data_IF_705076062046
#
_entry.id   IF_705076062046
#
_cell.length_a   1.000
_cell.length_b   1.000
_cell.length_c   1.000
_cell.angle_alpha   90.00
_cell.angle_beta   90.00
_cell.angle_gamma   90.00
#
_symmetry.space_group_name_H-M   'P 1'
#
loop_
_entity.id
_entity.type
_entity.pdbx_description
1 polymer ?
#
# COMPACT_ATOMS: atom_id res chain seq x y z
N UNK A 1 0.78 87.87 36.60
CA UNK A 1 1.58 86.73 36.32
C UNK A 1 0.43 85.84 35.82
N UNK A 2 0.69 85.27 34.45
CA UNK A 2 -0.02 83.85 33.92
C UNK A 2 0.76 83.06 33.94
N UNK A 3 0.04 82.02 34.88
CA UNK A 3 0.55 80.43 34.66
C UNK A 3 0.39 79.85 33.29
N UNK A 4 1.36 79.21 32.24
CA UNK A 4 0.51 78.54 30.93
C UNK A 4 1.21 77.10 31.26
N UNK A 5 -0.21 75.86 31.55
CA UNK A 5 0.04 74.95 31.65
C UNK A 5 0.48 74.27 30.27
N UNK A 6 1.45 73.75 30.46
CA UNK A 6 1.63 72.51 29.36
C UNK A 6 1.47 71.36 29.65
N UNK A 7 0.46 71.25 28.79
CA UNK A 7 0.28 69.40 28.43
C UNK A 7 1.15 68.84 27.87
N UNK A 8 1.46 67.48 28.44
CA UNK A 8 2.52 66.51 27.87
C UNK A 8 1.38 65.45 27.34
N UNK A 9 1.41 65.76 25.94
CA UNK A 9 0.68 64.60 25.01
C UNK A 9 2.01 63.15 25.44
N UNK A 10 1.91 61.95 25.67
CA UNK A 10 1.95 60.87 25.79
C UNK A 10 1.70 60.04 24.93
N UNK A 11 2.50 59.98 24.03
CA UNK A 11 2.62 58.79 22.68
C UNK A 11 2.68 57.48 23.27
N UNK A 12 2.23 56.82 23.32
CA UNK A 12 2.13 55.19 23.47
C UNK A 12 2.24 54.57 21.90
N UNK A 13 3.57 54.17 21.90
CA UNK A 13 4.15 53.48 21.22
C UNK A 13 3.89 51.86 20.95
N UNK A 14 2.88 51.60 20.36
CA UNK A 14 2.09 49.77 19.89
C UNK A 14 3.06 49.45 19.46
N UNK A 15 4.02 48.70 19.95
CA UNK A 15 4.90 47.98 19.41
C UNK A 15 4.22 46.60 18.73
N UNK A 16 3.52 46.25 17.67
CA UNK A 16 3.05 45.13 16.75
C UNK A 16 4.23 44.15 16.79
N UNK A 17 4.32 43.32 17.84
CA UNK A 17 5.05 42.30 17.62
C UNK A 17 4.58 40.76 16.30
N UNK A 18 4.80 41.51 15.23
CA UNK A 18 4.08 40.37 14.24
C UNK A 18 5.29 39.13 13.87
N UNK A 19 4.80 38.30 14.75
CA UNK A 19 5.14 37.23 15.26
C UNK A 19 4.90 36.44 13.49
N UNK A 20 6.12 36.24 12.69
CA UNK A 20 6.55 35.82 11.72
C UNK A 20 6.34 34.17 12.26
N UNK A 21 5.41 33.58 12.10
CA UNK A 21 5.48 31.94 12.30
C UNK A 21 6.05 31.34 10.40
N UNK A 22 7.45 31.71 10.91
CA UNK A 22 8.04 30.75 9.37
C UNK A 22 7.32 29.31 9.93
N UNK A 23 6.51 28.89 8.50
CA UNK A 23 6.03 27.77 8.23
C UNK A 23 6.92 27.16 7.72
N UNK A 24 7.89 26.14 8.07
CA UNK A 24 8.50 25.68 7.50
C UNK A 24 7.35 24.69 6.55
N UNK A 25 8.11 25.26 5.50
CA UNK A 25 7.79 24.55 4.30
C UNK A 25 8.31 23.05 4.15
N UNK A 26 8.19 21.43 4.96
CA UNK A 26 8.33 20.70 4.88
C UNK A 26 8.57 20.75 3.18
N UNK A 27 9.88 20.32 2.28
CA UNK A 27 9.74 20.42 1.13
C UNK A 27 9.06 18.77 0.95
N UNK A 28 8.07 18.79 -0.13
CA UNK A 28 7.68 17.66 -0.36
C UNK A 28 8.61 16.62 -0.79
N UNK A 29 8.46 15.30 -0.29
CA UNK A 29 9.42 14.32 -1.39
C UNK A 29 9.63 14.41 -3.01
N UNK A 30 10.39 14.46 -3.40
CA UNK A 30 9.68 14.02 -5.07
C UNK A 30 8.81 13.04 -5.03
N UNK A 31 7.44 13.71 -5.33
CA UNK A 31 6.54 12.54 -5.67
C UNK A 31 6.70 12.19 -6.84
N UNK A 32 6.60 10.55 -7.29
CA UNK A 32 6.78 9.65 -8.73
C UNK A 32 5.54 10.46 -9.37
N UNK A 33 5.62 10.57 -10.45
CA UNK A 33 4.47 11.16 -11.11
C UNK A 33 4.00 9.80 -12.03
N UNK A 34 2.60 9.13 -11.36
CA UNK A 34 1.69 8.50 -12.11
C UNK A 34 1.34 8.60 -13.48
N UNK A 35 1.62 9.66 -14.46
CA UNK A 35 1.24 9.76 -15.62
C UNK A 35 2.88 9.27 -16.36
N UNK A 36 4.01 9.35 -15.52
CA UNK A 36 4.99 8.43 -16.27
C UNK A 36 5.20 7.02 -15.98
N UNK A 37 4.77 6.60 -15.01
CA UNK A 37 5.15 5.44 -14.37
C UNK A 37 4.54 4.23 -15.77
N UNK A 38 5.27 3.32 -15.67
CA UNK A 38 4.72 2.11 -16.89
C UNK A 38 3.01 1.38 -16.22
N UNK A 39 2.56 1.26 -16.97
CA UNK A 39 1.22 0.60 -16.77
C UNK A 39 1.57 -0.69 -16.21
N UNK A 40 0.83 -1.55 -14.85
CA UNK A 40 0.79 -3.04 -14.49
C UNK A 40 1.89 -3.66 -15.56
N UNK A 41 2.63 -4.66 -15.27
CA UNK A 41 3.06 -5.98 -16.32
C UNK A 41 2.89 -7.46 -15.83
N UNK A 42 2.76 -7.32 -14.50
CA UNK A 42 2.78 -8.56 -13.49
C UNK A 42 3.53 -8.10 -12.80
N UNK A 43 4.08 -7.37 -12.24
CA UNK A 43 5.34 -7.39 -11.37
C UNK A 43 5.04 -6.75 -10.53
N UNK A 44 4.80 -6.55 -8.83
CA UNK A 44 4.07 -6.17 -7.72
C UNK A 44 4.74 -4.87 -7.53
N UNK A 45 6.06 -4.69 -7.94
CA UNK A 45 6.42 -3.31 -7.88
C UNK A 45 7.36 -3.49 -8.84
N UNK A 46 8.17 -1.65 -9.02
CA UNK A 46 9.05 -1.53 -9.85
C UNK A 46 10.65 -0.44 -9.06
N UNK A 47 11.50 -0.79 -9.65
CA UNK A 47 12.62 0.48 -9.13
C UNK A 47 12.38 1.78 -9.81
N UNK A 48 12.18 2.90 -9.01
CA UNK A 48 12.31 3.71 -9.39
C UNK A 48 13.80 4.56 -8.80
N UNK A 49 13.91 5.68 -9.59
CA UNK A 49 15.25 6.84 -9.41
C UNK A 49 16.44 6.23 -9.42
N UNK A 50 16.87 5.04 -9.90
CA UNK A 50 17.53 4.00 -10.01
C UNK A 50 18.20 3.47 -8.80
N UNK A 51 16.82 3.18 -7.44
CA UNK A 51 17.01 3.14 -6.61
C UNK A 51 17.15 3.70 -5.31
N UNK A 52 17.01 5.45 -5.97
CA UNK A 52 18.33 5.67 -4.79
C UNK A 52 16.70 6.58 -4.07
N UNK A 53 17.40 6.53 -2.77
CA UNK A 53 15.41 7.70 -1.94
C UNK A 53 15.96 9.09 -1.62
N UNK A 54 14.68 9.65 -1.70
CA UNK A 54 14.89 10.86 -1.65
C UNK A 54 14.81 11.61 -0.08
N UNK A 55 15.49 10.67 0.58
CA UNK A 55 16.51 11.44 1.64
C UNK A 55 17.29 12.49 1.43
N UNK A 56 16.75 13.77 2.06
CA UNK A 56 18.09 15.15 2.49
C UNK A 56 19.20 14.74 3.31
N UNK A 57 20.43 15.27 3.81
CA UNK A 57 21.01 15.34 4.77
C UNK A 57 20.68 15.98 6.04
N UNK A 58 19.51 16.61 5.91
CA UNK A 58 18.14 17.07 6.81
C UNK A 58 17.31 16.20 7.45
N UNK A 59 16.75 15.28 6.73
CA UNK A 59 16.32 13.99 7.33
C UNK A 59 17.04 12.86 8.00
N UNK A 60 18.38 13.07 8.19
CA UNK A 60 19.03 11.64 8.56
C UNK A 60 19.36 12.17 9.38
N UNK A 61 19.00 11.32 10.77
CA UNK A 61 19.00 11.26 12.43
C UNK A 61 18.91 10.00 13.15
N UNK A 62 19.67 9.38 14.18
CA UNK A 62 19.09 8.45 14.63
C UNK A 62 18.38 8.12 16.25
N UNK A 63 17.19 9.60 16.20
CA UNK A 63 16.22 9.63 16.93
C UNK A 63 15.43 8.65 16.35
N UNK A 64 14.74 7.84 17.02
CA UNK A 64 13.75 7.08 16.42
C UNK A 64 12.06 7.96 16.69
N UNK A 65 11.24 8.17 15.44
CA UNK A 65 10.24 8.42 15.75
C UNK A 65 9.37 7.63 14.29
N UNK A 66 7.92 8.02 14.94
CA UNK A 66 7.04 7.72 13.40
C UNK A 66 6.10 8.96 13.32
N UNK A 67 5.53 9.36 12.47
CA UNK A 67 4.47 10.78 11.93
C UNK A 67 3.98 10.54 10.57
N UNK A 68 2.68 10.88 11.00
CA UNK A 68 2.11 10.43 9.80
C UNK A 68 1.17 12.10 9.61
N UNK A 69 1.35 11.85 7.95
CA UNK A 69 0.59 13.67 7.81
C UNK A 69 -0.94 13.50 7.99
N UNK A 70 -1.59 14.49 7.79
CA UNK A 70 -2.82 14.40 8.47
C UNK A 70 -3.87 14.14 7.13
N UNK A 71 -4.70 13.45 7.31
CA UNK A 71 -5.74 13.49 5.80
C UNK A 71 -6.03 14.71 5.08
N UNK A 72 -6.12 13.85 4.01
CA UNK A 72 -6.64 15.10 3.43
C UNK A 72 -8.35 15.83 2.97
N UNK A 73 -8.57 16.21 2.06
CA UNK A 73 -9.95 16.70 2.57
C UNK A 73 -10.98 15.95 1.79
N UNK A 74 -10.39 15.29 1.13
CA UNK A 74 -11.16 13.43 0.41
C UNK A 74 -11.18 12.48 1.97
N UNK A 75 -9.97 13.03 3.06
CA UNK A 75 -9.79 12.00 3.70
C UNK A 75 -8.58 11.15 3.43
N UNK A 76 -8.14 10.46 2.86
CA UNK A 76 -7.29 10.14 2.20
C UNK A 76 -5.77 10.07 3.19
N UNK A 77 -5.17 9.30 3.18
CA UNK A 77 -3.86 9.31 3.84
C UNK A 77 -2.82 10.01 3.23
N UNK A 78 -1.55 10.70 3.73
CA UNK A 78 -0.53 10.87 3.03
C UNK A 78 0.65 10.05 3.08
N UNK A 79 2.13 10.78 3.73
CA UNK A 79 3.06 10.14 3.80
C UNK A 79 2.82 9.46 5.09
N UNK A 80 3.07 8.45 5.70
CA UNK A 80 3.77 7.82 6.76
C UNK A 80 5.25 7.75 6.26
N UNK A 81 5.97 8.24 8.22
CA UNK A 81 7.55 8.77 7.62
C UNK A 81 8.11 8.08 9.58
N UNK A 82 9.13 7.54 9.55
CA UNK A 82 9.73 6.66 10.28
C UNK A 82 11.12 6.87 10.37
N UNK A 83 12.06 6.67 11.51
CA UNK A 83 13.43 6.44 12.04
C UNK A 83 12.68 4.99 12.76
N UNK A 84 12.85 4.13 12.01
CA UNK A 84 12.95 2.59 12.63
C UNK A 84 13.98 2.29 12.99
N UNK A 85 13.80 1.76 14.77
CA UNK A 85 14.91 1.38 15.44
C UNK A 85 14.69 0.06 16.34
N UNK A 86 15.27 -0.63 16.81
CA UNK A 86 15.31 -1.75 17.51
C UNK A 86 14.34 -1.44 18.16
N UNK A 87 14.04 -0.26 19.12
CA UNK A 87 12.83 0.10 19.85
C UNK A 87 11.81 0.42 19.40
N UNK A 88 11.84 0.67 18.49
CA UNK A 88 10.03 0.94 17.83
C UNK A 88 9.80 -0.78 17.09
N UNK A 89 10.42 -2.13 16.74
CA UNK A 89 9.94 -2.76 16.69
C UNK A 89 9.24 -3.78 17.39
N UNK A 90 8.18 -4.20 16.87
CA UNK A 90 6.56 -4.73 18.08
C UNK A 90 6.85 -6.35 17.42
N UNK A 91 7.24 -7.13 18.36
CA UNK A 91 7.01 -8.35 18.60
C UNK A 91 5.45 -8.60 19.34
N UNK A 92 4.82 -7.53 19.45
CA UNK A 92 3.09 -8.15 19.91
C UNK A 92 1.93 -8.58 18.98
N UNK A 93 0.85 -9.21 19.35
CA UNK A 93 -0.01 -9.48 18.68
C UNK A 93 -0.79 -8.36 17.98
N UNK A 94 -0.88 -8.18 16.55
CA UNK A 94 -1.95 -7.29 16.30
C UNK A 94 -3.39 -7.20 16.91
N UNK A 95 -3.96 -6.29 17.35
CA UNK A 95 -5.14 -5.71 17.36
C UNK A 95 -6.02 -5.69 16.57
N UNK A 96 -7.21 -5.76 16.49
CA UNK A 96 -8.04 -5.46 15.86
C UNK A 96 -8.32 -4.25 14.68
N UNK A 97 -8.33 -4.36 13.66
CA UNK A 97 -8.41 -3.37 12.67
C UNK A 97 -10.01 -3.02 12.16
N UNK A 98 -10.89 -3.48 12.90
CA UNK A 98 -12.47 -4.11 12.06
C UNK A 98 -13.05 -2.24 12.38
N UNK A 99 -12.56 -1.67 13.25
CA UNK A 99 -12.99 -0.37 13.10
C UNK A 99 -12.65 0.94 12.57
N UNK A 100 -11.94 0.71 11.30
CA UNK A 100 -11.63 1.71 10.62
C UNK A 100 -11.93 1.31 9.11
N UNK A 101 -12.60 2.37 8.70
CA UNK A 101 -12.31 2.28 7.03
C UNK A 101 -11.82 3.00 6.52
N UNK A 102 -10.78 3.01 5.93
CA UNK A 102 -10.26 3.37 4.77
C UNK A 102 -11.28 4.32 3.76
N UNK A 103 -10.53 5.27 2.75
CA UNK A 103 -11.30 6.07 1.57
C UNK A 103 -11.52 4.73 0.30
N UNK A 104 -12.47 4.39 -0.46
CA UNK A 104 -12.84 3.70 -1.40
C UNK A 104 -13.26 2.18 -0.80
N UNK A 105 -13.36 1.94 0.60
CA UNK A 105 -13.02 0.46 1.41
C UNK A 105 -14.95 -0.26 0.80
N UNK A 106 -14.41 -0.74 -0.42
CA UNK A 106 -15.69 -1.40 -0.85
C UNK A 106 -15.13 -3.13 -1.40
N UNK A 107 -15.12 -3.73 0.07
CA UNK A 107 -14.49 -4.96 -0.22
C UNK A 107 -15.48 -6.23 -0.56
N UNK A 108 -14.60 -6.92 -1.66
CA UNK A 108 -15.74 -8.05 -2.51
C UNK A 108 -14.87 -9.24 -2.18
N UNK A 109 -15.36 -10.87 -2.19
CA UNK A 109 -14.89 -12.02 -2.45
C UNK A 109 -14.66 -11.76 -3.76
N UNK A 110 -13.56 -12.88 -3.53
CA UNK A 110 -12.91 -13.64 -5.35
C UNK A 110 -12.59 -14.57 -4.34
N UNK A 111 -13.01 -16.05 -5.09
CA UNK A 111 -12.21 -17.24 -4.85
C UNK A 111 -10.96 -17.75 -5.42
N UNK A 112 -10.69 -16.78 -6.05
CA UNK A 112 -9.13 -17.13 -6.55
C UNK A 112 -8.07 -16.42 -5.49
N UNK A 113 -8.55 -15.64 -4.65
CA UNK A 113 -7.96 -14.54 -3.98
C UNK A 113 -7.56 -15.58 -2.94
N UNK A 114 -6.16 -15.25 -1.87
CA UNK A 114 -6.01 -15.60 -0.74
C UNK A 114 -6.41 -15.08 0.37
N UNK A 115 -7.22 -15.74 1.02
CA UNK A 115 -8.19 -15.62 2.15
C UNK A 115 -9.56 -14.86 1.84
N UNK A 116 -9.77 -14.71 0.28
CA UNK A 116 -10.75 -14.47 -0.59
C UNK A 116 -10.83 -12.60 -0.90
N UNK A 117 -10.34 -12.25 0.22
CA UNK A 117 -11.14 -10.83 0.20
C UNK A 117 -10.23 -10.10 -0.83
N UNK A 118 -10.48 -9.07 -1.58
CA UNK A 118 -9.62 -8.47 -2.67
C UNK A 118 -9.13 -7.46 -1.41
N UNK A 119 -9.56 -6.88 -0.62
CA UNK A 119 -8.93 -5.82 -0.30
C UNK A 119 -8.77 -5.73 1.44
N UNK A 120 -7.34 -5.44 1.86
CA UNK A 120 -6.77 -5.45 3.61
C UNK A 120 -6.84 -3.80 3.70
N UNK A 121 -6.82 -3.67 5.12
CA UNK A 121 -6.46 -2.19 6.01
C UNK A 121 -4.72 -2.19 5.89
N UNK A 122 -4.54 -2.01 4.61
CA UNK A 122 -2.83 -2.15 4.75
C UNK A 122 -2.21 -1.12 5.22
N UNK A 123 -0.99 -0.99 6.04
CA UNK A 123 -0.51 -0.21 6.76
C UNK A 123 0.54 0.19 6.13
N UNK A 124 1.12 1.80 6.06
CA UNK A 124 1.71 2.37 5.36
C UNK A 124 2.98 1.94 5.98
N UNK A 125 3.45 2.30 7.13
CA UNK A 125 4.09 1.72 8.18
C UNK A 125 3.81 0.31 8.87
N UNK A 126 4.54 -0.78 8.38
CA UNK A 126 3.97 -2.23 9.19
C UNK A 126 4.30 -2.18 10.77
N UNK A 127 3.00 -2.77 11.31
CA UNK A 127 2.66 -2.97 12.71
C UNK A 127 4.39 -3.56 13.15
N UNK A 128 4.54 -4.28 12.51
CA UNK A 128 6.23 -5.08 13.16
C UNK A 128 7.03 -3.46 13.11
N UNK A 129 7.26 -2.77 12.46
CA UNK A 129 8.03 -1.50 12.30
C UNK A 129 7.90 -0.33 13.50
N UNK A 130 6.54 -0.34 13.78
CA UNK A 130 6.40 1.17 14.85
C UNK A 130 5.09 0.17 16.09
N UNK A 131 4.83 -0.88 15.71
CA UNK A 131 3.78 -1.18 17.25
C UNK A 131 2.69 -0.11 16.75
N UNK A 132 2.37 0.31 15.92
CA UNK A 132 0.95 1.39 15.81
C UNK A 132 0.17 0.55 15.10
N UNK A 133 -1.06 0.17 15.65
CA UNK A 133 -2.09 -0.79 14.95
C UNK A 133 -3.16 0.28 14.26
N UNK A 134 -3.70 0.85 14.93
CA UNK A 134 -4.82 1.21 15.04
C UNK A 134 -5.29 3.03 14.52
N UNK A 135 -4.33 3.16 13.38
CA UNK A 135 -4.41 4.67 13.44
C UNK A 135 -5.52 5.13 11.69
N UNK A 136 -5.96 5.99 11.65
CA UNK A 136 -6.59 5.92 10.07
C UNK A 136 -5.54 6.79 9.35
N UNK A 137 -4.70 7.36 9.97
CA UNK A 137 -3.33 8.14 8.98
C UNK A 137 -2.71 7.06 8.40
N UNK A 138 -2.56 6.04 8.64
CA UNK A 138 -1.63 4.70 8.60
C UNK A 138 -2.21 3.43 7.96
N UNK A 139 -3.42 3.82 7.17
CA UNK A 139 -4.30 2.69 6.77
C UNK A 139 -4.78 3.00 5.61
N UNK A 140 -4.26 2.57 4.59
CA UNK A 140 -5.31 2.99 3.33
C UNK A 140 -5.97 1.26 2.94
N UNK A 141 -6.98 1.34 1.69
CA UNK A 141 -7.69 0.30 0.67
C UNK A 141 -6.86 -0.14 -0.03
N UNK A 142 -5.87 -1.25 0.31
CA UNK A 142 -5.33 -1.59 -0.32
C UNK A 142 -6.05 -3.45 -0.67
N UNK A 143 -4.95 -3.95 -1.98
CA UNK A 143 -5.16 -5.18 -2.35
C UNK A 143 -4.23 -6.09 -1.53
N UNK A 144 -4.86 -7.47 -1.87
CA UNK A 144 -3.80 -8.75 -1.18
C UNK A 144 -3.23 -8.55 -1.62
N UNK A 145 -2.71 -8.42 -2.93
CA UNK A 145 -1.83 -8.21 -4.26
C UNK A 145 -0.09 -7.28 -3.27
N UNK A 146 -1.00 -6.23 -3.36
CA UNK A 146 -0.27 -5.06 -3.19
C UNK A 146 0.32 -6.02 -1.32
N UNK A 147 -0.63 -5.81 -0.34
CA UNK A 147 -0.41 -6.27 0.76
C UNK A 147 0.84 -7.02 0.99
N UNK A 148 0.87 -8.19 -0.16
CA UNK A 148 1.78 -9.43 0.38
C UNK A 148 2.57 -9.45 -0.45
N UNK A 149 2.52 -9.20 -1.71
CA UNK A 149 3.64 -9.07 -3.36
C UNK A 149 4.22 -8.15 -3.03
N UNK A 150 3.85 -6.58 -2.49
CA UNK A 150 4.19 -4.92 -3.34
C UNK A 150 5.06 -5.06 -1.70
N UNK A 151 4.40 -4.80 -0.71
CA UNK A 151 4.78 -4.01 0.68
C UNK A 151 5.41 -4.64 1.36
N UNK A 152 5.11 -6.34 1.70
CA UNK A 152 5.63 -6.74 2.47
C UNK A 152 6.95 -7.15 2.91
N UNK A 153 7.67 -7.63 1.49
CA UNK A 153 8.95 -7.91 1.17
C UNK A 153 9.51 -6.56 1.95
N UNK A 154 9.87 -5.74 1.24
CA UNK A 154 10.16 -4.53 1.83
C UNK A 154 10.04 -3.58 3.45
N UNK A 155 9.26 -4.36 3.97
CA UNK A 155 8.84 -4.07 5.14
C UNK A 155 9.85 -5.31 5.93
N UNK A 156 9.67 -6.29 5.73
CA UNK A 156 10.52 -7.65 6.19
C UNK A 156 12.12 -7.02 6.07
N UNK A 157 12.47 -6.72 4.87
CA UNK A 157 14.11 -6.15 4.74
C UNK A 157 14.04 -5.49 6.15
N UNK A 158 13.87 -4.50 6.17
CA UNK A 158 13.50 -2.99 7.09
C UNK A 158 13.61 -3.45 8.53
N UNK A 159 12.25 -4.55 8.87
CA UNK A 159 12.56 -5.09 10.19
C UNK A 159 14.22 -5.57 10.74
N UNK A 160 14.52 -6.67 9.48
CA UNK A 160 15.41 -8.09 9.53
C UNK A 160 17.06 -7.09 9.81
N UNK A 161 16.68 -6.04 8.88
CA UNK A 161 18.11 -5.07 9.05
C UNK A 161 18.21 -4.22 10.40
N UNK A 162 17.17 -3.53 10.75
CA UNK A 162 16.93 -3.11 11.81
C UNK A 162 17.49 -4.17 13.13
N UNK A 163 16.86 -5.49 13.36
CA UNK A 163 17.02 -6.48 14.25
C UNK A 163 18.54 -7.15 14.43
N UNK A 164 19.04 -6.94 12.74
CA UNK A 164 20.16 -7.76 12.78
C UNK A 164 21.40 -7.23 12.75
N UNK A 165 21.61 -5.69 12.73
CA UNK A 165 22.22 -5.13 12.68
C UNK A 165 22.53 -3.80 13.69
N UNK A 166 21.56 -3.52 14.53
CA UNK A 166 20.87 -2.40 15.41
C UNK A 166 20.68 -1.15 14.78
N UNK A 167 20.99 -0.68 13.45
CA UNK A 167 21.17 0.36 12.84
C UNK A 167 19.63 1.02 12.47
N UNK A 168 19.77 2.00 12.71
CA UNK A 168 18.40 3.04 12.02
C UNK A 168 18.18 3.21 10.77
N UNK A 169 16.78 2.99 10.33
CA UNK A 169 16.30 2.73 8.86
C UNK A 169 15.64 4.34 8.50
N UNK A 170 15.52 5.17 7.79
CA UNK A 170 14.67 6.07 7.77
C UNK A 170 13.89 5.15 6.19
N UNK A 171 12.40 5.30 7.33
CA UNK A 171 11.71 4.22 6.25
C UNK A 171 10.34 5.65 5.99
N UNK A 172 10.11 5.60 4.71
CA UNK A 172 8.64 6.71 4.16
C UNK A 172 8.32 5.74 3.14
N UNK A 173 6.53 5.80 3.35
CA UNK A 173 5.96 5.24 2.15
C UNK A 173 4.34 6.56 2.22
N UNK A 174 4.61 6.44 0.96
CA UNK A 174 3.48 7.27 0.63
C UNK A 174 2.74 6.84 -0.74
N UNK A 175 1.10 7.00 -0.39
CA UNK A 175 0.06 6.20 -1.28
C UNK A 175 0.25 7.82 -2.34
N UNK A 176 0.31 7.15 -3.98
CA UNK A 176 -0.50 8.22 -4.38
C UNK A 176 -1.77 7.75 -5.20
N UNK A 177 -2.18 8.58 -5.02
CA UNK A 177 -3.50 8.80 -5.73
C UNK A 177 -3.96 9.92 -7.09
N UNK A 178 -4.56 9.38 -8.34
CA UNK A 178 -5.07 10.49 -9.19
C UNK A 178 -6.73 11.06 -8.92
N UNK A 179 -6.31 12.41 -9.17
CA UNK A 179 -7.12 13.86 -8.83
C UNK A 179 -8.03 13.10 -7.65
N UNK A 180 -9.28 13.22 -8.06
CA UNK A 180 -9.92 12.48 -6.49
C UNK A 180 -10.77 10.95 -6.43
N UNK A 181 -9.34 10.58 -6.96
CA UNK A 181 -9.81 8.64 -6.45
C UNK A 181 -9.48 8.63 -5.04
N UNK A 182 -10.22 7.59 -4.80
CA UNK A 182 -10.13 7.08 -3.19
C UNK A 182 -9.25 5.78 -2.38
N UNK A 183 -9.29 5.35 -3.59
CA UNK A 183 -8.02 4.30 -3.57
C UNK A 183 -7.06 4.82 -4.27
N UNK A 184 -5.88 4.38 -3.40
CA UNK A 184 -4.40 4.91 -4.56
C UNK A 184 -3.92 3.71 -5.26
N UNK A 185 -3.45 4.39 -6.41
CA UNK A 185 -2.75 3.76 -7.78
C UNK A 185 -1.80 2.41 -6.91
N UNK A 186 -1.08 3.42 -5.71
CA UNK A 186 0.43 2.10 -5.78
C UNK A 186 0.72 3.29 -4.25
N UNK A 187 2.12 2.88 -3.68
CA UNK A 187 3.21 3.00 -2.79
C UNK A 187 4.28 3.08 -3.00
N UNK A 188 4.94 4.89 -3.39
CA UNK A 188 6.03 4.89 -2.86
C UNK A 188 6.50 4.07 -1.58
N UNK A 189 7.57 3.84 -1.67
CA UNK A 189 8.21 3.08 -0.24
C UNK A 189 9.38 3.46 -0.62
N UNK A 190 10.23 3.73 0.77
CA UNK A 190 11.62 4.63 0.33
C UNK A 190 12.56 3.92 1.73
N UNK A 191 13.30 3.85 1.47
CA UNK A 191 14.35 3.42 2.32
C UNK A 191 15.67 3.54 2.80
N UNK A 192 16.42 3.83 3.88
CA UNK A 192 17.87 4.48 3.99
C UNK A 192 18.40 4.17 5.66
N UNK A 193 19.77 3.29 4.99
CA UNK A 193 20.32 2.95 6.57
C UNK A 193 21.12 3.95 6.89
N UNK A 194 20.80 4.78 8.30
CA UNK A 194 21.60 6.37 8.70
C UNK A 194 23.09 5.58 8.78
N UNK A 195 23.21 4.75 9.35
CA UNK A 195 24.75 4.31 9.82
C UNK A 195 25.41 3.55 9.01
N UNK A 196 24.79 2.69 7.83
CA UNK A 196 25.59 1.81 6.96
C UNK A 196 26.59 2.59 6.38
N UNK A 197 27.87 1.75 5.67
CA UNK A 197 29.15 2.31 5.21
C UNK A 197 28.17 2.22 3.52
N UNK A 198 28.86 3.64 2.83
CA UNK A 198 28.69 3.85 1.61
C UNK A 198 29.54 2.51 0.76
N UNK A 199 30.04 2.03 1.11
CA UNK A 199 30.20 0.56 -0.33
C UNK A 199 29.35 -0.42 0.05
N UNK A 200 28.40 -0.44 1.11
CA UNK A 200 27.77 -1.28 1.09
C UNK A 200 26.00 -0.91 2.19
N UNK A 201 25.25 0.41 1.47
CA UNK A 201 24.37 0.92 1.83
C UNK A 201 23.19 0.02 1.69
N UNK A 202 22.54 -0.14 2.61
CA UNK A 202 21.20 -0.54 2.51
C UNK A 202 20.46 0.49 2.18
N UNK A 203 19.50 0.67 0.68
CA UNK A 203 18.71 1.49 0.92
C UNK A 203 17.61 1.07 -0.60
N UNK A 204 16.65 1.20 -0.78
CA UNK A 204 15.83 1.35 -1.40
C UNK A 204 14.42 2.14 -1.89
N UNK A 205 14.13 2.28 -3.01
CA UNK A 205 13.30 3.41 -3.43
C UNK A 205 12.37 2.80 -5.16
N UNK A 206 11.49 2.28 -3.89
CA UNK A 206 10.39 1.55 -5.30
C UNK A 206 9.05 1.85 -5.25
N UNK A 207 7.96 1.76 -6.28
CA UNK A 207 7.16 1.80 -6.14
C UNK A 207 6.08 0.48 -6.47
N UNK A 208 5.64 0.18 -5.83
CA UNK A 208 4.33 -1.02 -5.43
C UNK A 208 2.81 -0.14 -5.86
N UNK A 209 2.50 -1.28 -7.02
CA UNK A 209 0.94 -1.07 -7.66
C UNK A 209 0.03 -1.80 -6.65
N UNK A 210 -0.74 -0.85 -6.29
CA UNK A 210 -1.97 -1.47 -5.44
C UNK A 210 -3.35 -1.79 -6.74
N UNK A 211 -3.02 -3.25 -7.15
CA UNK A 211 -3.47 -4.25 -8.68
C UNK A 211 -3.73 -5.43 -7.39
N UNK A 212 -4.97 -6.51 -8.56
CA UNK A 212 -5.02 -7.29 -7.72
C UNK A 212 -5.22 -7.86 -9.22
N UNK A 213 -3.97 -9.45 -9.57
CA UNK A 213 -4.83 -10.12 -10.87
C UNK A 213 -5.14 -10.60 -10.72
N UNK A 214 -6.39 -10.88 -11.92
CA UNK A 214 -7.90 -11.32 -12.13
C UNK A 214 -9.30 -10.21 -11.31
N UNK A 215 -8.31 -8.56 -11.18
CA UNK A 215 -9.34 -7.93 -10.96
C UNK A 215 -9.04 -6.46 -11.21
N UNK A 216 -10.06 -6.21 -11.82
CA UNK A 216 -10.48 -4.43 -12.56
C UNK A 216 -10.90 -3.47 -11.15
N UNK A 217 -10.36 -2.76 -10.81
CA UNK A 217 -10.69 -1.70 -9.41
C UNK A 217 -10.87 -0.56 -10.14
N UNK A 218 -12.21 0.22 -9.74
CA UNK A 218 -12.45 1.30 -10.25
C UNK A 218 -11.94 2.11 -8.75
N UNK A 219 -10.90 2.96 -8.92
CA UNK A 219 -9.89 3.92 -7.70
C UNK A 219 -10.72 5.08 -7.63
N UNK A 220 -11.75 5.29 -8.48
CA UNK A 220 -12.35 6.35 -7.94
C UNK A 220 -13.54 6.21 -6.60
N UNK A 221 -14.14 5.01 -6.87
CA UNK A 221 -14.96 4.19 -5.95
C UNK A 221 -14.83 3.25 -4.68
N UNK A 222 -13.45 2.74 -5.55
CA UNK A 222 -13.32 1.23 -4.37
C UNK A 222 -14.47 -0.15 -5.65
N UNK A 223 -14.73 0.38 -6.17
CA UNK A 223 -15.66 -0.80 -6.57
C UNK A 223 -14.57 -1.80 -7.78
N UNK A 224 -15.27 -3.11 -7.85
CA UNK A 224 -14.54 -4.07 -8.35
C UNK A 224 -15.12 -4.98 -8.94
N UNK A 225 -14.57 -4.81 -10.53
CA UNK A 225 -14.98 -6.47 -11.15
C UNK A 225 -13.71 -7.47 -11.81
N UNK A 226 -14.07 -8.65 -11.92
CA UNK A 226 -13.41 -9.84 -12.23
C UNK A 226 -12.99 -9.03 -13.63
N UNK A 227 -11.64 -9.46 -14.46
CA UNK A 227 -10.72 -9.13 -15.38
C UNK A 227 -9.89 -10.22 -15.30
N UNK A 228 -9.58 -10.61 -17.00
CA UNK A 228 -8.41 -11.40 -17.17
C UNK A 228 -7.11 -10.95 -17.38
N UNK A 229 -6.99 -9.46 -17.14
CA UNK A 229 -5.98 -8.86 -16.90
C UNK A 229 -5.14 -9.63 -15.37
N UNK A 230 -3.83 -9.66 -16.08
CA UNK A 230 -3.24 -9.64 -15.00
C UNK A 230 -2.91 -11.46 -14.36
N UNK A 231 -3.92 -12.04 -14.65
CA UNK A 231 -3.94 -13.90 -14.83
C UNK A 231 -2.77 -14.65 -15.12
N UNK A 232 -1.82 -14.72 -14.70
CA UNK A 232 -0.80 -15.15 -15.50
C UNK A 232 -1.01 -16.94 -16.35
N UNK A 233 -2.14 -17.04 -16.81
CA UNK A 233 -2.64 -18.14 -16.71
C UNK A 233 -2.42 -18.57 -17.93
N UNK A 234 -1.91 -19.61 -18.43
CA UNK A 234 -1.97 -20.20 -19.99
C UNK A 234 -3.39 -21.13 -20.04
N UNK A 235 -3.89 -20.34 -20.63
CA UNK A 235 -5.69 -20.93 -21.07
C UNK A 235 -4.84 -22.55 -21.34
N UNK A 236 -5.54 -23.56 -20.27
CA UNK A 236 -5.70 -24.90 -20.63
C UNK A 236 -7.13 -25.05 -21.24
N UNK A 237 -7.24 -26.49 -21.71
CA UNK A 237 -8.54 -27.09 -22.08
C UNK A 237 -9.03 -27.75 -20.69
N UNK A 238 -10.11 -27.26 -20.25
CA UNK A 238 -10.75 -28.37 -19.28
C UNK A 238 -12.37 -28.64 -19.28
N UNK A 239 -12.63 -30.27 -18.97
CA UNK A 239 -13.80 -30.60 -19.03
C UNK A 239 -15.26 -30.28 -17.90
N UNK A 240 -15.65 -29.85 -17.70
CA UNK A 240 -16.48 -29.02 -16.86
C UNK A 240 -17.45 -30.35 -16.64
N UNK A 241 -17.76 -30.13 -15.16
CA UNK A 241 -18.79 -31.45 -15.03
C UNK A 241 -20.22 -29.85 -14.74
N UNK A 242 -20.98 -29.48 -15.01
CA UNK A 242 -22.04 -28.30 -15.05
C UNK A 242 -23.14 -28.11 -13.95
N UNK A 243 -23.27 -29.38 -13.82
CA UNK A 243 -24.34 -30.59 -12.74
C UNK A 243 -23.49 -30.25 -11.45
N UNK A 244 -22.82 -30.26 -11.07
CA UNK A 244 -21.95 -30.41 -10.09
C UNK A 244 -21.18 -29.56 -10.03
N UNK A 245 -20.77 -28.97 -10.69
CA UNK A 245 -19.68 -27.17 -10.45
C UNK A 245 -18.40 -28.07 -10.48
N UNK A 246 -17.71 -28.70 -11.34
CA UNK A 246 -16.52 -29.05 -11.14
C UNK A 246 -16.04 -29.32 -12.56
N UNK A 247 -14.80 -28.98 -12.29
CA UNK A 247 -13.67 -28.43 -13.66
C UNK A 247 -12.38 -29.74 -13.62
N UNK A 248 -12.15 -30.67 -14.67
CA UNK A 248 -11.26 -31.50 -14.43
C UNK A 248 -10.15 -31.05 -16.10
N UNK A 249 -9.10 -31.86 -15.71
CA UNK A 249 -7.71 -31.84 -17.11
C UNK A 249 -8.95 -32.85 -18.22
N UNK A 250 -8.43 -33.03 -19.38
CA UNK A 250 -9.20 -33.74 -20.23
C UNK A 250 -8.88 -35.25 -20.12
N UNK A 251 -7.85 -35.80 -19.83
CA UNK A 251 -7.50 -36.80 -19.38
C UNK A 251 -7.92 -37.37 -17.91
N UNK A 252 -8.35 -37.17 -16.93
CA UNK A 252 -9.12 -36.96 -15.89
C UNK A 252 -9.89 -38.31 -16.24
N UNK A 253 -9.67 -39.44 -15.43
CA UNK A 253 -10.59 -40.68 -15.57
C UNK A 253 -11.94 -40.44 -15.34
N UNK A 254 -12.25 -39.13 -14.45
CA UNK A 254 -13.87 -38.86 -13.87
C UNK A 254 -14.37 -38.48 -14.60
N UNK A 255 -13.83 -38.04 -16.21
CA UNK A 255 -14.14 -37.36 -16.90
C UNK A 255 -15.32 -38.04 -17.90
N UNK A 256 -15.26 -39.80 -18.03
CA UNK A 256 -15.98 -40.49 -18.55
C UNK A 256 -17.39 -40.71 -17.72
N UNK A 257 -17.47 -40.11 -16.81
CA UNK A 257 -18.55 -40.85 -16.06
C UNK A 257 -19.50 -39.48 -15.58
N UNK A 258 -19.11 -38.65 -16.76
CA UNK A 258 -20.06 -36.67 -16.63
C UNK A 258 -21.26 -37.21 -18.40
N UNK A 259 -21.99 -37.22 -17.83
CA UNK A 259 -23.41 -37.57 -18.73
C UNK A 259 -23.07 -36.27 -19.95
N UNK A 260 -23.41 -36.47 -21.05
CA UNK A 260 -22.93 -35.76 -22.55
C UNK A 260 -23.97 -34.34 -22.14
N UNK A 261 -24.79 -34.01 -21.27
CA UNK A 261 -25.83 -33.52 -21.23
C UNK A 261 -25.23 -32.20 -20.12
N UNK A 262 -24.56 -32.52 -19.17
CA UNK A 262 -23.41 -32.32 -18.38
C UNK A 262 -22.29 -31.85 -18.38
N UNK A 263 -21.58 -32.42 -19.58
CA UNK A 263 -20.43 -32.24 -20.11
C UNK A 263 -20.08 -30.95 -21.29
N UNK A 264 -19.11 -30.40 -20.53
CA UNK A 264 -18.75 -29.26 -21.77
C UNK A 264 -17.18 -28.60 -21.52
N UNK A 265 -16.71 -28.75 -22.67
CA UNK A 265 -15.43 -28.28 -23.02
C UNK A 265 -15.22 -27.03 -23.21
N UNK A 266 -14.27 -26.48 -22.14
CA UNK A 266 -14.15 -25.04 -22.50
C UNK A 266 -12.35 -24.75 -22.51
N UNK A 267 -11.90 -23.79 -22.81
CA UNK A 267 -10.10 -23.11 -23.02
C UNK A 267 -10.48 -21.92 -22.56
N UNK A 268 -10.01 -21.85 -20.94
CA UNK A 268 -9.66 -20.75 -19.98
C UNK A 268 -9.15 -20.89 -19.38
N UNK A 269 -8.82 -20.01 -17.99
CA UNK A 269 -8.00 -19.80 -16.79
C UNK A 269 -8.24 -20.36 -15.97
N UNK A 270 -7.96 -21.38 -15.04
CA UNK A 270 -8.01 -21.92 -14.03
C UNK A 270 -9.08 -21.07 -13.21
N UNK A 271 -8.51 -20.01 -13.40
CA UNK A 271 -9.05 -19.22 -12.04
C UNK A 271 -10.45 -18.51 -13.15
N UNK A 272 -10.86 -17.94 -13.67
CA UNK A 272 -11.78 -17.87 -14.92
C UNK A 272 -12.91 -19.19 -14.25
N UNK A 273 -12.57 -20.23 -14.01
CA UNK A 273 -13.73 -20.91 -13.87
C UNK A 273 -13.84 -21.36 -12.30
N UNK A 274 -12.96 -20.81 -11.78
CA UNK A 274 -13.09 -20.52 -10.25
C UNK A 274 -14.13 -19.60 -9.98
N UNK A 275 -13.99 -18.56 -10.75
CA UNK A 275 -14.67 -16.98 -10.46
C UNK A 275 -16.14 -17.40 -11.26
N UNK A 276 -16.81 -18.32 -11.41
CA UNK A 276 -17.34 -18.80 -12.55
C UNK A 276 -18.47 -19.79 -11.41
N UNK A 277 -17.44 -20.22 -10.57
CA UNK A 277 -18.15 -21.34 -9.39
C UNK A 277 -17.93 -22.62 -9.58
N UNK A 278 -17.12 -22.72 -10.28
CA UNK A 278 -16.68 -24.04 -10.36
C UNK A 278 -15.20 -24.53 -9.40
N UNK A 279 -15.47 -25.84 -9.11
CA UNK A 279 -14.74 -26.03 -8.16
C UNK A 279 -13.57 -27.56 -8.95
N UNK A 280 -12.31 -27.18 -8.49
CA UNK A 280 -11.27 -27.94 -9.05
C UNK A 280 -11.43 -29.78 -8.63
N UNK A 281 -11.14 -30.87 -9.66
CA UNK A 281 -11.89 -31.80 -9.12
C UNK A 281 -10.66 -32.07 -8.25
N UNK A 282 -10.85 -33.10 -6.76
CA UNK A 282 -10.09 -33.38 -6.01
C UNK A 282 -8.87 -34.93 -6.64
N UNK A 283 -9.15 -35.19 -7.66
CA UNK A 283 -8.73 -36.28 -8.16
C UNK A 283 -7.31 -35.56 -9.31
N UNK A 284 -7.82 -34.83 -10.53
CA UNK A 284 -6.85 -34.59 -11.13
C UNK A 284 -6.24 -33.27 -10.82
N UNK A 285 -7.02 -32.60 -9.58
CA UNK A 285 -6.35 -31.08 -9.32
C UNK A 285 -6.23 -30.20 -10.25
N UNK A 286 -6.59 -29.55 -11.34
CA UNK A 286 -5.92 -29.21 -12.25
C UNK A 286 -6.17 -27.87 -12.15
#
# INVERSE_FOLDING_TARGET
MKFKKLLGAAAAVLLLLTGCTETVSVSQPPYIDLEVLPAWDGEPYLIVDDNVPGFTDADVTTEAFERYSALDALGRCGSAYACVSQALLSDEDRGSLGSITPTGWVNREYDFIDGKYLYNRCHLLGFQLTGNDASKRNLITGTRYLNIQGMLPFENKVAEHVKDNGHHVLYRVTPLFREEELVCRGVQMEAYCVECENDDPFMFHVFCYNVQPGVMIDYATGESTFSEIGLNSEKKTYILNTSSKKFHDPDCGNTQNISDKNRDKVTCTREELIYRGYEACGVCKP
#
